data_IF_978382924393
#
_entry.id   IF_978382924393
#
_cell.length_a   1.000
_cell.length_b   1.000
_cell.length_c   1.000
_cell.angle_alpha   90.00
_cell.angle_beta   90.00
_cell.angle_gamma   90.00
#
_symmetry.space_group_name_H-M   'P 1'
#
loop_
_entity.id
_entity.type
_entity.pdbx_description
1 polymer ?
#
# COMPACT_ATOMS: atom_id res chain seq x y z
N UNK A 1 25.81 -4.44 45.10
CA UNK A 1 25.08 -4.11 44.40
C UNK A 1 23.63 -4.65 44.83
N UNK A 2 22.33 -4.30 45.36
CA UNK A 2 21.83 -5.02 45.66
C UNK A 2 20.99 -6.07 44.40
N UNK A 3 20.02 -6.65 44.92
CA UNK A 3 19.87 -7.72 43.99
C UNK A 3 18.29 -7.16 43.60
N UNK A 4 17.46 -6.05 44.05
CA UNK A 4 16.45 -5.11 43.72
C UNK A 4 16.80 -4.19 42.51
N UNK A 5 17.53 -3.67 43.21
CA UNK A 5 18.46 -2.64 41.86
C UNK A 5 18.92 -3.35 40.80
N UNK A 6 19.67 -4.60 40.67
CA UNK A 6 19.99 -5.42 39.62
C UNK A 6 19.03 -5.57 38.63
N UNK A 7 17.61 -6.03 39.46
CA UNK A 7 16.59 -6.78 39.34
C UNK A 7 15.79 -5.34 37.91
N UNK A 8 15.62 -4.07 38.62
CA UNK A 8 14.98 -2.63 37.95
C UNK A 8 16.07 -2.73 36.48
N UNK A 9 17.26 -2.57 37.09
CA UNK A 9 17.95 -2.66 35.76
C UNK A 9 17.78 -3.24 34.44
N UNK A 10 17.22 -4.41 34.81
CA UNK A 10 16.93 -5.46 33.57
C UNK A 10 15.84 -5.22 32.80
N UNK A 11 14.46 -4.70 33.81
CA UNK A 11 13.80 -4.18 33.40
C UNK A 11 13.75 -2.96 32.33
N UNK A 12 14.40 -2.09 33.06
CA UNK A 12 14.73 -0.99 32.08
C UNK A 12 14.63 -1.25 30.91
N UNK A 13 16.01 -2.23 30.97
CA UNK A 13 17.35 -2.43 29.99
C UNK A 13 16.12 -2.82 28.73
N UNK A 14 14.96 -4.02 29.15
CA UNK A 14 14.24 -4.62 28.37
C UNK A 14 12.91 -4.07 27.75
N UNK A 15 12.16 -3.00 28.77
CA UNK A 15 11.62 -1.76 28.01
C UNK A 15 12.48 -1.05 27.01
N UNK A 16 13.60 -0.48 27.61
CA UNK A 16 14.58 0.39 25.93
C UNK A 16 14.38 -0.17 24.76
N UNK A 17 15.02 -1.90 25.03
CA UNK A 17 15.29 -2.75 23.77
C UNK A 17 13.94 -3.03 22.71
N UNK A 18 12.94 -3.18 23.45
CA UNK A 18 11.05 -3.24 23.11
C UNK A 18 10.99 -2.16 22.35
N UNK A 19 11.36 -0.63 23.10
CA UNK A 19 10.29 0.24 22.77
C UNK A 19 11.12 0.38 20.93
N UNK A 20 12.75 0.15 21.06
CA UNK A 20 13.88 0.11 19.95
C UNK A 20 13.25 -0.39 18.92
N UNK A 21 12.90 -1.69 19.57
CA UNK A 21 12.53 -2.65 18.31
C UNK A 21 11.48 -2.56 17.73
N UNK A 22 10.58 -1.81 18.33
CA UNK A 22 9.25 -1.38 17.70
C UNK A 22 9.34 -0.39 17.21
N UNK A 23 10.16 0.95 17.01
CA UNK A 23 10.64 1.92 16.82
C UNK A 23 11.25 1.67 15.19
N UNK A 24 12.22 0.75 15.43
CA UNK A 24 12.62 0.61 14.33
C UNK A 24 11.53 -0.41 12.97
N UNK A 25 10.90 -1.44 13.61
CA UNK A 25 10.00 -2.21 13.34
C UNK A 25 8.75 -1.23 11.87
N UNK A 26 8.17 -0.36 12.89
CA UNK A 26 7.65 0.51 12.03
C UNK A 26 7.88 1.39 11.13
N UNK A 27 9.47 2.36 11.68
CA UNK A 27 9.72 3.26 10.91
C UNK A 27 10.82 3.11 9.34
N UNK A 28 11.15 1.61 9.74
CA UNK A 28 11.96 1.07 8.44
C UNK A 28 11.62 1.54 7.18
N UNK A 29 12.46 2.15 6.25
CA UNK A 29 12.07 2.77 4.93
C UNK A 29 11.37 1.47 3.46
N UNK A 30 10.74 1.73 2.86
CA UNK A 30 9.90 1.45 1.86
C UNK A 30 11.37 0.13 1.46
N UNK A 31 10.93 -1.14 1.44
CA UNK A 31 11.98 -1.71 0.30
C UNK A 31 11.33 -2.18 -0.81
N UNK A 32 12.31 -2.57 -1.83
CA UNK A 32 12.19 -2.82 -2.86
C UNK A 32 10.58 -2.79 -3.54
N UNK A 33 10.04 -2.38 -4.58
CA UNK A 33 8.50 -2.45 -4.64
C UNK A 33 8.39 -4.13 -5.48
N UNK A 34 7.31 -4.35 -5.32
CA UNK A 34 6.79 -6.13 -5.53
C UNK A 34 6.67 -6.23 -6.85
N UNK A 35 7.36 -7.08 -7.37
CA UNK A 35 6.76 -7.25 -8.94
C UNK A 35 5.41 -7.55 -9.46
N UNK A 36 5.74 -7.43 -10.46
CA UNK A 36 4.29 -7.65 -11.30
C UNK A 36 3.64 -8.17 -11.37
N UNK A 37 4.29 -9.81 -10.99
CA UNK A 37 3.66 -10.94 -10.82
C UNK A 37 2.90 -11.01 -9.09
N UNK A 38 3.67 -11.19 -8.65
CA UNK A 38 3.25 -10.88 -7.47
C UNK A 38 2.35 -9.73 -6.64
N UNK A 39 1.79 -8.98 -7.20
CA UNK A 39 1.21 -7.59 -7.06
C UNK A 39 -0.55 -8.52 -7.79
N UNK A 40 -0.30 -9.09 -8.79
CA UNK A 40 -1.48 -9.91 -9.37
C UNK A 40 -2.12 -10.84 -8.52
N UNK A 41 -0.40 -11.72 -8.22
CA UNK A 41 -1.38 -12.67 -6.86
C UNK A 41 -2.33 -12.11 -6.08
N UNK A 42 -1.46 -10.89 -5.71
CA UNK A 42 -1.99 -10.64 -4.18
C UNK A 42 -3.34 -10.10 -4.54
N UNK A 43 -3.66 -9.25 -5.75
CA UNK A 43 -4.92 -7.97 -6.22
C UNK A 43 -6.05 -9.75 -6.45
N UNK A 44 -5.67 -10.77 -7.32
CA UNK A 44 -6.32 -11.81 -7.52
C UNK A 44 -7.31 -12.64 -5.74
N UNK A 45 -5.82 -12.70 -5.34
CA UNK A 45 -6.14 -12.84 -4.06
C UNK A 45 -7.52 -12.55 -2.69
N UNK A 46 -6.79 -11.27 -3.22
CA UNK A 46 -8.13 -10.53 -2.27
C UNK A 46 -9.19 -10.20 -2.91
N UNK A 47 -9.44 -10.38 -4.15
CA UNK A 47 -10.88 -9.96 -5.01
C UNK A 47 -10.96 -10.89 -5.96
N UNK A 48 -11.18 -12.00 -5.81
CA UNK A 48 -10.71 -12.85 -7.16
C UNK A 48 -11.57 -12.34 -8.55
N UNK A 49 -13.09 -11.30 -8.59
CA UNK A 49 -13.48 -10.86 -9.31
C UNK A 49 -12.74 -10.17 -9.96
N UNK A 50 -11.26 -10.07 -9.69
CA UNK A 50 -10.66 -8.55 -10.50
C UNK A 50 -9.65 -9.10 -11.54
N UNK A 51 -9.45 -10.32 -11.88
CA UNK A 51 -9.47 -11.03 -12.91
C UNK A 51 -8.39 -10.53 -13.18
N UNK A 52 -7.29 -10.14 -12.43
CA UNK A 52 -5.61 -9.17 -13.03
C UNK A 52 -5.44 -10.17 -14.36
N UNK A 53 -5.50 -9.39 -15.35
CA UNK A 53 -5.04 -10.09 -16.27
C UNK A 53 -3.28 -9.52 -16.87
N UNK A 54 -2.94 -7.82 -16.39
CA UNK A 54 -2.11 -7.13 -16.82
C UNK A 54 -1.80 -6.03 -15.60
N UNK A 55 -0.59 -5.96 -15.10
CA UNK A 55 -0.29 -4.48 -15.05
C UNK A 55 0.35 -3.73 -15.73
N UNK A 56 -0.24 -2.46 -15.80
CA UNK A 56 0.47 -1.79 -16.52
C UNK A 56 1.29 -0.91 -16.05
N UNK A 57 1.30 -0.02 -14.66
CA UNK A 57 2.33 0.60 -14.59
C UNK A 57 2.02 0.64 -12.93
N UNK A 58 3.83 0.07 -12.29
CA UNK A 58 3.47 0.85 -11.13
C UNK A 58 3.99 2.08 -10.66
N UNK A 59 3.04 3.32 -10.33
CA UNK A 59 3.14 4.80 -9.85
C UNK A 59 3.33 4.53 -8.46
N UNK A 60 4.88 5.26 -8.38
CA UNK A 60 5.04 5.25 -6.89
C UNK A 60 4.44 6.75 -6.60
N UNK A 61 3.47 6.84 -5.61
CA UNK A 61 2.74 8.61 -5.60
C UNK A 61 3.44 8.91 -4.58
N UNK A 62 4.10 8.54 -3.25
CA UNK A 62 5.18 8.91 -2.03
C UNK A 62 5.84 7.68 -2.03
N UNK A 63 6.80 8.31 -0.75
CA UNK A 63 7.64 7.07 -0.41
C UNK A 63 6.89 5.70 -0.11
N UNK A 64 5.74 5.93 0.46
CA UNK A 64 4.78 4.64 1.02
C UNK A 64 3.65 4.39 0.31
N UNK A 65 3.11 4.89 -0.80
CA UNK A 65 1.68 4.54 -1.81
C UNK A 65 2.76 4.60 -3.15
N UNK A 66 1.73 3.28 -3.54
CA UNK A 66 1.83 2.73 -4.94
C UNK A 66 0.37 3.06 -5.50
N UNK A 67 0.22 3.07 -6.69
CA UNK A 67 -1.08 3.32 -7.54
C UNK A 67 -0.84 2.18 -8.82
N UNK A 68 -1.67 1.24 -8.69
CA UNK A 68 -1.21 0.31 -9.49
C UNK A 68 -2.61 0.07 -10.17
N UNK A 69 -2.39 0.59 -11.90
CA UNK A 69 -3.76 0.16 -12.79
C UNK A 69 -3.17 -1.18 -13.22
N UNK A 70 -4.43 -1.50 -13.82
CA UNK A 70 -3.75 -2.91 -13.88
C UNK A 70 -5.33 -2.98 -15.12
N UNK A 71 -5.43 -3.83 -16.31
CA UNK A 71 -6.34 -4.84 -16.88
C UNK A 71 -7.18 -5.64 -16.69
N UNK A 72 -8.14 -6.31 -16.63
CA UNK A 72 -8.43 -7.56 -16.12
C UNK A 72 -8.97 -8.52 -17.41
N UNK A 73 -9.05 -9.59 -17.35
CA UNK A 73 -9.02 -10.69 -17.95
C UNK A 73 -10.67 -10.62 -19.42
N UNK A 74 -11.25 -9.82 -18.74
CA UNK A 74 -12.44 -9.32 -19.28
C UNK A 74 -12.09 -8.21 -19.76
N UNK A 75 -11.11 -7.39 -20.52
CA UNK A 75 -10.65 -6.15 -20.57
C UNK A 75 -11.14 -5.05 -19.57
N UNK A 76 -11.57 -5.19 -18.68
CA UNK A 76 -11.83 -3.63 -17.61
C UNK A 76 -10.37 -3.32 -17.11
N UNK A 77 -10.23 -2.08 -17.25
CA UNK A 77 -9.51 -0.59 -16.49
C UNK A 77 -9.56 -0.74 -15.11
N UNK A 78 -9.12 -1.45 -14.10
CA UNK A 78 -8.48 -1.48 -12.94
C UNK A 78 -7.85 -0.83 -11.75
N UNK A 79 -8.47 -0.48 -10.96
CA UNK A 79 -7.17 -0.02 -9.76
C UNK A 79 -6.81 -0.43 -8.65
N UNK A 80 -5.52 -0.68 -8.35
CA UNK A 80 -5.34 -1.17 -7.32
C UNK A 80 -4.16 -0.28 -6.19
N UNK A 81 -4.51 -0.05 -5.03
CA UNK A 81 -3.56 0.53 -4.05
C UNK A 81 -2.61 -0.18 -2.70
N UNK A 82 -1.45 -0.45 -3.17
CA UNK A 82 -0.40 -0.47 -2.07
C UNK A 82 -0.06 0.45 -1.33
N UNK A 83 0.20 -0.07 0.29
CA UNK A 83 0.68 0.84 0.54
C UNK A 83 2.03 -0.03 1.96
N UNK A 84 2.99 0.77 2.16
CA UNK A 84 4.02 0.73 2.80
C UNK A 84 3.94 0.47 4.43
N UNK A 85 3.52 -0.65 4.72
CA UNK A 85 3.26 -0.75 6.80
C UNK A 85 4.13 -2.07 6.57
N UNK A 86 4.23 -1.97 8.13
CA UNK A 86 4.82 -3.24 9.04
C UNK A 86 6.46 -4.15 7.81
N UNK A 87 6.86 -2.76 7.00
CA UNK A 87 7.92 -3.64 6.52
C UNK A 87 7.56 -4.14 5.34
N UNK A 88 6.96 -4.36 4.84
CA UNK A 88 6.05 -4.81 3.66
C UNK A 88 5.21 -3.88 2.44
N UNK A 89 5.00 -4.09 1.46
CA UNK A 89 3.69 -3.16 0.80
C UNK A 89 2.60 -4.33 1.27
N UNK A 90 1.74 -3.56 1.34
CA UNK A 90 0.39 -4.36 1.63
C UNK A 90 -0.56 -3.74 0.62
N UNK A 91 -1.54 -4.54 0.32
CA UNK A 91 -2.70 -4.47 -0.61
C UNK A 91 -3.88 -3.61 0.11
N UNK A 92 -4.16 -2.23 -0.10
CA UNK A 92 -5.42 -1.54 0.78
C UNK A 92 -6.44 -1.50 -0.31
N UNK A 93 -6.58 -1.83 -1.26
CA UNK A 93 -7.88 -1.43 -1.66
C UNK A 93 -7.42 -2.00 -3.43
N UNK A 94 -9.00 -2.42 -3.78
CA UNK A 94 -9.03 -2.85 -5.28
C UNK A 94 -10.14 -2.74 -5.96
N UNK A 95 -10.43 -1.51 -7.11
CA UNK A 95 -11.25 -1.38 -7.63
C UNK A 95 -11.49 -2.06 -8.82
N UNK A 96 -12.39 -2.71 -9.19
CA UNK A 96 -12.78 -3.10 -10.94
C UNK A 96 -13.02 -1.93 -11.96
N UNK A 97 -13.15 -0.90 -11.63
CA UNK A 97 -13.67 0.16 -12.00
C UNK A 97 -12.92 1.42 -11.97
N UNK A 98 -12.27 1.92 -13.18
CA UNK A 98 -11.03 2.81 -13.78
C UNK A 98 -11.60 4.12 -13.41
N UNK A 99 -12.99 4.55 -13.19
CA UNK A 99 -13.58 5.61 -12.99
C UNK A 99 -12.46 6.57 -12.13
N UNK A 100 -12.78 8.21 -11.85
CA UNK A 100 -11.81 8.91 -11.17
C UNK A 100 -11.93 8.93 -9.57
N UNK A 101 -11.36 8.39 -8.95
CA UNK A 101 -11.31 8.25 -7.62
C UNK A 101 -10.20 10.08 -6.44
N UNK A 102 -11.25 10.07 -5.47
CA UNK A 102 -10.03 11.02 -4.75
C UNK A 102 -9.79 9.79 -3.80
N UNK A 103 -8.34 9.73 -4.30
CA UNK A 103 -7.55 8.85 -3.17
C UNK A 103 -7.24 9.58 -2.12
N UNK A 104 -7.30 9.08 -0.49
CA UNK A 104 -7.25 10.09 0.43
C UNK A 104 -5.92 9.41 1.31
N UNK A 105 -5.27 10.06 0.69
CA UNK A 105 -3.36 8.91 1.44
C UNK A 105 -3.92 8.94 3.00
N UNK A 106 -3.50 10.34 3.18
CA UNK A 106 -4.07 10.86 4.66
C UNK A 106 -4.80 11.95 4.92
N UNK A 107 -5.99 10.87 5.83
CA UNK A 107 -7.65 11.70 5.70
C UNK A 107 -7.07 13.42 6.60
N UNK A 108 -6.23 13.41 7.45
CA UNK A 108 -5.75 14.89 8.07
C UNK A 108 -4.78 15.51 7.16
N UNK A 109 -4.51 15.33 6.22
CA UNK A 109 -3.24 16.41 5.58
C UNK A 109 -4.25 15.87 4.09
N UNK A 110 -4.84 17.44 3.72
CA UNK A 110 -5.94 17.65 2.81
C UNK A 110 -4.65 17.41 1.14
N UNK A 111 -3.19 17.62 1.32
CA UNK A 111 -2.41 18.10 0.31
C UNK A 111 -2.00 16.91 -0.23
N UNK A 112 -2.46 15.59 1.17
CA UNK A 112 -1.77 14.37 0.40
C UNK A 112 -3.12 13.59 -0.62
N UNK A 113 -4.66 14.32 -0.63
CA UNK A 113 -5.14 13.76 -1.34
C UNK A 113 -4.62 13.56 -2.71
N UNK A 114 -4.94 12.73 -3.59
CA UNK A 114 -4.56 12.51 -5.00
C UNK A 114 -6.16 12.01 -5.73
N UNK A 115 -6.00 12.39 -7.38
CA UNK A 115 -7.26 12.46 -7.82
C UNK A 115 -6.60 11.25 -8.98
N UNK A 116 -7.01 9.65 -9.01
CA UNK A 116 -6.32 8.91 -9.77
C UNK A 116 -7.57 7.80 -10.59
N UNK A 117 -6.98 7.65 -11.46
CA UNK A 117 -7.93 6.70 -13.08
C UNK A 117 -7.13 6.22 -13.35
N UNK A 118 -7.93 5.05 -14.60
CA UNK A 118 -7.16 4.34 -15.32
C UNK A 118 -8.51 3.64 -16.18
N UNK A 119 -8.57 4.41 -17.37
CA UNK A 119 -9.63 4.94 -18.00
C UNK A 119 -8.96 3.75 -19.36
N UNK A 120 -9.99 3.63 -19.93
CA UNK A 120 -9.79 2.57 -21.35
C UNK A 120 -9.58 3.48 -22.27
N UNK A 121 -8.54 3.42 -23.21
CA UNK A 121 -8.46 4.87 -24.11
C UNK A 121 -8.92 4.88 -25.58
N UNK A 122 -10.26 4.13 -24.89
CA UNK A 122 -11.66 4.68 -26.37
C UNK A 122 -12.74 5.20 -25.27
N UNK A 123 -12.74 5.06 -23.79
CA UNK A 123 -13.43 5.43 -23.27
C UNK A 123 -14.11 7.36 -23.61
N UNK A 124 -14.72 7.46 -24.20
CA UNK A 124 -15.29 8.94 -24.72
C UNK A 124 -15.46 9.76 -23.58
N UNK A 125 -15.45 11.27 -23.17
CA UNK A 125 -15.49 11.78 -22.62
C UNK A 125 -17.15 12.42 -23.11
N UNK A 126 -18.18 11.34 -22.42
CA UNK A 126 -19.40 12.56 -22.85
C UNK A 126 -19.48 13.51 -21.19
N UNK A 127 -19.56 14.83 -22.20
CA UNK A 127 -19.99 15.99 -21.50
C UNK A 127 -21.53 15.59 -21.64
N UNK A 128 -22.20 16.21 -20.17
CA UNK A 128 -24.11 16.07 -19.92
C UNK A 128 -24.35 17.70 -20.38
#
# INVERSE_FOLDING_TARGET
MNKKTVIMLLITMMIIMIGGFLYWYYNSDPKTIPSHGEMMTRINQAYEEAEVAKIQETILVDKRHLFVPYISKNNDYGTSFFVWKKRNWELEAVNAVGHPILWKIDSDEPSSYKIVWNFHPEDKFQSA
#
